data_IF_803472994924
#
_entry.id   IF_803472994924
#
_cell.length_a   1.000
_cell.length_b   1.000
_cell.length_c   1.000
_cell.angle_alpha   90.00
_cell.angle_beta   90.00
_cell.angle_gamma   90.00
#
_symmetry.space_group_name_H-M   'P 1'
#
loop_
_entity.id
_entity.type
_entity.pdbx_description
1 polymer ?
#
# COMPACT_ATOMS: atom_id res chain seq x y z
N UNK A 1 10.67 -32.53 -3.20
CA UNK A 1 10.69 -31.88 -4.13
C UNK A 1 9.29 -30.67 -4.61
N UNK A 2 9.21 -29.58 -4.35
CA UNK A 2 8.04 -28.76 -4.56
C UNK A 2 7.57 -28.62 -6.39
N UNK A 3 5.97 -29.04 -6.06
CA UNK A 3 5.67 -28.86 -7.36
C UNK A 3 4.98 -27.39 -7.97
N UNK A 4 5.44 -27.07 -9.25
CA UNK A 4 5.34 -25.48 -9.60
C UNK A 4 4.41 -25.68 -10.36
N UNK A 5 3.49 -24.80 -9.93
CA UNK A 5 1.97 -24.64 -11.11
C UNK A 5 2.02 -23.27 -11.17
N UNK A 6 1.88 -23.40 -12.96
CA UNK A 6 2.15 -21.58 -13.25
C UNK A 6 0.76 -20.97 -13.56
N UNK A 7 -0.63 -21.52 -13.53
CA UNK A 7 -1.82 -20.91 -13.61
C UNK A 7 -2.65 -21.61 -12.71
N UNK A 8 -2.15 -21.53 -11.26
CA UNK A 8 -3.48 -22.42 -10.11
C UNK A 8 -4.30 -21.37 -9.96
N UNK A 9 -4.80 -19.83 -10.24
CA UNK A 9 -5.66 -19.35 -10.14
C UNK A 9 -6.87 -19.82 -10.71
N UNK A 10 -6.95 -20.09 -12.34
CA UNK A 10 -7.63 -20.70 -13.23
C UNK A 10 -8.10 -22.01 -13.11
N UNK A 11 -6.85 -22.48 -12.96
CA UNK A 11 -7.12 -24.38 -12.95
C UNK A 11 -7.95 -24.52 -11.47
N UNK A 12 -7.79 -23.64 -10.62
CA UNK A 12 -9.02 -23.52 -9.66
C UNK A 12 -10.16 -22.75 -9.96
N UNK A 13 -10.40 -22.06 -10.32
CA UNK A 13 -11.75 -20.88 -10.56
C UNK A 13 -12.04 -21.30 -11.99
N UNK A 14 -12.65 -22.31 -12.88
CA UNK A 14 -12.71 -22.70 -14.38
C UNK A 14 -13.93 -22.11 -14.62
N UNK A 15 -14.71 -21.32 -13.51
CA UNK A 15 -16.11 -20.91 -14.08
C UNK A 15 -15.75 -19.15 -13.88
N UNK A 16 -14.63 -18.71 -13.32
CA UNK A 16 -13.93 -17.31 -13.41
C UNK A 16 -13.77 -16.98 -14.57
N UNK A 17 -14.24 -16.48 -15.28
CA UNK A 17 -14.47 -16.02 -16.71
C UNK A 17 -12.69 -14.72 -16.69
N UNK A 18 -12.56 -14.29 -15.80
CA UNK A 18 -11.41 -13.69 -15.71
C UNK A 18 -9.88 -14.09 -15.18
N UNK A 19 -9.28 -13.81 -15.82
CA UNK A 19 -7.61 -14.15 -15.35
C UNK A 19 -7.35 -13.42 -13.96
N UNK A 20 -6.31 -13.93 -13.23
CA UNK A 20 -6.10 -12.91 -12.04
C UNK A 20 -6.34 -11.07 -12.44
N UNK A 21 -6.06 -11.14 -13.36
CA UNK A 21 -5.86 -9.47 -13.86
C UNK A 21 -4.49 -9.10 -14.03
N UNK A 22 -4.38 -7.76 -14.11
CA UNK A 22 -2.88 -6.88 -15.09
C UNK A 22 -2.21 -6.59 -13.54
N UNK A 23 -1.01 -6.33 -13.58
CA UNK A 23 -0.01 -5.66 -12.56
C UNK A 23 -0.50 -6.06 -11.03
N UNK A 24 0.04 -7.67 -10.87
CA UNK A 24 -0.07 -7.95 -8.99
C UNK A 24 1.18 -6.74 -8.66
N UNK A 25 0.26 -5.77 -7.46
CA UNK A 25 1.23 -5.23 -7.04
C UNK A 25 1.56 -5.46 -5.75
N UNK A 26 0.52 -5.81 -4.96
CA UNK A 26 1.06 -6.53 -3.46
C UNK A 26 0.17 -8.33 -3.32
N UNK A 27 0.94 -8.88 -2.29
CA UNK A 27 0.13 -10.10 -2.02
C UNK A 27 0.22 -10.15 -0.73
N UNK A 28 -0.53 -10.63 0.38
CA UNK A 28 -0.54 -10.07 1.35
C UNK A 28 -1.70 -11.80 2.20
N UNK A 29 -1.65 -12.35 3.09
CA UNK A 29 -1.92 -13.21 3.83
C UNK A 29 -2.60 -12.63 4.95
N UNK A 30 -3.75 -12.74 5.23
CA UNK A 30 -4.57 -12.56 6.70
C UNK A 30 -5.55 -13.29 7.08
N UNK A 31 -5.29 -14.40 8.17
CA UNK A 31 -6.00 -15.26 8.29
C UNK A 31 -6.32 -16.44 7.41
N UNK A 32 -7.23 -16.94 6.76
CA UNK A 32 -7.46 -17.90 5.73
C UNK A 32 -7.42 -17.63 4.44
N UNK A 33 -7.18 -16.13 4.30
CA UNK A 33 -7.51 -15.56 3.03
C UNK A 33 -5.65 -15.13 2.75
N UNK A 34 -5.87 -15.16 1.14
CA UNK A 34 -4.82 -14.78 0.23
C UNK A 34 -5.42 -13.48 -0.43
N UNK A 35 -4.64 -12.49 -0.26
CA UNK A 35 -5.26 -11.26 -0.75
C UNK A 35 -4.31 -10.85 -1.96
N UNK A 36 -4.58 -10.41 -3.63
CA UNK A 36 -3.75 -10.53 -4.41
C UNK A 36 -4.27 -9.04 -4.83
N UNK A 37 -3.24 -7.55 -4.82
CA UNK A 37 -3.30 -6.20 -4.99
C UNK A 37 -3.55 -6.05 -6.56
N UNK A 38 -4.16 -6.19 -7.63
CA UNK A 38 -3.89 -6.14 -8.81
C UNK A 38 -4.73 -4.81 -9.32
N UNK A 39 -3.65 -3.81 -9.76
CA UNK A 39 -3.40 -2.30 -9.61
C UNK A 39 -4.25 -2.25 -11.01
N UNK A 40 -3.71 -2.46 -12.13
CA UNK A 40 -4.54 -2.10 -13.44
C UNK A 40 -5.53 -2.62 -13.64
N UNK A 41 -5.92 -3.83 -12.95
CA UNK A 41 -7.26 -4.14 -12.95
C UNK A 41 -7.99 -3.22 -11.82
N UNK A 42 -8.07 -2.56 -10.93
CA UNK A 42 -8.51 -2.01 -10.12
C UNK A 42 -9.45 -2.55 -9.24
N UNK A 43 -8.69 -3.86 -8.38
CA UNK A 43 -9.37 -4.47 -7.33
C UNK A 43 -8.10 -5.18 -6.76
N UNK A 44 -8.88 -6.04 -5.52
CA UNK A 44 -7.94 -6.90 -4.60
C UNK A 44 -9.03 -8.38 -5.01
N UNK A 45 -8.28 -9.37 -5.97
CA UNK A 45 -8.56 -10.66 -5.25
C UNK A 45 -8.61 -11.60 -4.01
N UNK A 46 -9.70 -11.96 -3.59
CA UNK A 46 -9.44 -12.77 -2.36
C UNK A 46 -9.37 -14.22 -2.87
N UNK A 47 -8.90 -14.48 -2.64
CA UNK A 47 -8.39 -15.99 -2.31
C UNK A 47 -8.56 -17.23 -0.72
N UNK A 48 -8.77 -18.20 -0.79
CA UNK A 48 -8.72 -18.97 0.15
C UNK A 48 -7.25 -19.39 0.11
N UNK A 49 -6.29 -19.03 1.24
CA UNK A 49 -4.88 -19.40 0.91
C UNK A 49 -4.50 -20.66 0.77
N UNK A 50 -4.95 -22.04 0.89
CA UNK A 50 -4.43 -23.15 0.97
C UNK A 50 -4.90 -23.48 -0.51
N UNK A 51 -6.23 -23.24 -0.89
CA UNK A 51 -6.61 -23.90 -2.59
C UNK A 51 -6.72 -23.26 -3.80
N UNK A 52 -6.13 -21.62 -3.55
CA UNK A 52 -6.55 -20.54 -4.39
C UNK A 52 -7.77 -20.47 -4.92
N UNK A 53 -8.60 -20.78 -4.19
CA UNK A 53 -10.38 -20.57 -4.83
C UNK A 53 -10.59 -19.23 -4.62
N UNK A 54 -11.34 -18.65 -5.50
CA UNK A 54 -11.66 -17.44 -5.26
C UNK A 54 -13.15 -17.36 -3.98
N UNK A 55 -13.16 -16.36 -3.52
CA UNK A 55 -13.59 -16.09 -2.57
C UNK A 55 -14.93 -14.55 -2.84
N UNK A 56 -14.27 -13.59 -3.25
CA UNK A 56 -14.77 -12.54 -4.15
C UNK A 56 -13.60 -11.53 -4.04
N UNK A 57 -14.38 -10.44 -4.67
CA UNK A 57 -13.47 -9.02 -5.34
C UNK A 57 -13.70 -7.85 -4.30
N UNK A 58 -12.73 -6.86 -4.07
CA UNK A 58 -12.65 -5.44 -3.21
C UNK A 58 -12.03 -4.89 -4.66
N UNK A 59 -13.28 -3.65 -5.15
CA UNK A 59 -13.20 -2.90 -6.20
C UNK A 59 -12.49 -1.74 -5.39
N UNK A 60 -11.18 -1.08 -6.23
CA UNK A 60 -10.43 -0.28 -5.51
C UNK A 60 -9.55 0.27 -6.51
N UNK A 61 -10.14 1.71 -7.37
CA UNK A 61 -9.45 2.24 -8.07
C UNK A 61 -7.92 2.52 -7.89
N UNK A 62 -7.03 1.62 -8.87
CA UNK A 62 -5.83 2.20 -8.44
C UNK A 62 -5.10 1.47 -7.62
N UNK A 63 -5.52 0.23 -7.02
CA UNK A 63 -4.64 -0.33 -5.44
C UNK A 63 -3.56 -0.58 -5.49
N UNK A 64 -2.45 -0.01 -4.62
CA UNK A 64 -1.48 -0.23 -3.98
C UNK A 64 -0.74 -1.12 -3.13
N UNK A 65 -0.99 -1.33 -2.24
CA UNK A 65 -0.57 -1.85 -1.15
C UNK A 65 -2.10 -2.06 -0.15
N UNK A 66 -1.61 -3.48 0.93
CA UNK A 66 -2.53 -3.63 1.64
C UNK A 66 -1.99 -4.09 3.01
N UNK A 67 -2.40 -3.71 3.96
CA UNK A 67 -2.18 -3.90 5.27
C UNK A 67 -3.36 -4.40 6.15
N UNK A 68 -3.06 -4.80 7.36
CA UNK A 68 -4.19 -5.39 7.99
C UNK A 68 -4.36 -4.89 9.61
N UNK A 69 -5.36 -4.80 10.30
CA UNK A 69 -5.39 -4.80 11.59
C UNK A 69 -6.86 -5.04 12.38
N UNK A 70 -6.95 -5.94 13.19
CA UNK A 70 -8.70 -6.38 13.80
C UNK A 70 -9.40 -6.38 13.04
N UNK A 71 -9.48 -7.20 11.68
CA UNK A 71 -10.66 -7.58 11.09
C UNK A 71 -10.50 -6.46 9.97
N UNK A 72 -9.50 -5.68 9.74
CA UNK A 72 -9.82 -5.05 8.58
C UNK A 72 -8.85 -4.82 8.18
N UNK A 73 -8.94 -4.69 6.92
CA UNK A 73 -7.61 -3.98 5.39
C UNK A 73 -7.81 -2.46 5.18
N UNK A 74 -6.68 -2.33 5.06
CA UNK A 74 -6.45 -1.10 4.75
C UNK A 74 -5.31 -1.21 3.61
N UNK A 75 -5.99 -0.19 2.52
CA UNK A 75 -5.70 -0.38 0.87
C UNK A 75 -5.16 1.20 0.29
N UNK A 76 -3.71 1.21 0.26
CA UNK A 76 -3.63 2.46 -0.22
C UNK A 76 -3.96 2.45 -1.81
N UNK A 77 -4.12 4.05 -2.34
CA UNK A 77 -5.05 3.99 -4.07
C UNK A 77 -4.24 5.33 -4.27
N UNK A 78 -3.80 5.57 -5.75
CA UNK A 78 -3.68 6.34 -6.38
C UNK A 78 -4.87 7.29 -6.93
N UNK A 79 -6.36 7.24 -6.52
CA UNK A 79 -7.41 7.69 -6.78
C UNK A 79 -7.75 7.57 -7.77
N UNK A 80 -6.61 7.74 -9.61
CA UNK A 80 -6.94 8.19 -10.58
C UNK A 80 -5.80 7.52 -11.48
N UNK A 81 -5.73 6.87 -12.71
CA UNK A 81 -5.12 6.59 -13.69
C UNK A 81 -3.49 6.33 -13.11
N UNK A 82 -2.93 5.24 -13.77
CA UNK A 82 -1.52 5.60 -13.65
C UNK A 82 -1.09 6.18 -14.99
N UNK A 83 -0.02 7.11 -14.52
CA UNK A 83 0.51 8.17 -15.66
C UNK A 83 1.46 9.00 -15.20
N UNK A 84 1.92 9.16 -16.22
CA UNK A 84 2.64 10.90 -15.51
C UNK A 84 1.59 12.02 -15.88
N UNK A 85 1.24 12.46 -14.12
CA UNK A 85 0.30 13.42 -14.64
C UNK A 85 0.88 14.71 -13.35
N UNK A 86 1.58 15.90 -13.68
CA UNK A 86 1.91 16.85 -12.53
C UNK A 86 0.96 17.76 -11.86
N UNK A 87 -0.25 17.26 -12.28
CA UNK A 87 -2.04 17.77 -11.95
C UNK A 87 -2.76 16.73 -11.23
N UNK A 88 -1.87 15.37 -11.22
CA UNK A 88 -2.33 14.15 -10.06
C UNK A 88 -3.24 14.49 -8.76
N UNK A 89 -4.57 14.59 -8.59
CA UNK A 89 -5.19 14.60 -7.37
C UNK A 89 -4.15 13.58 -6.43
N UNK A 90 -4.31 13.96 -5.06
CA UNK A 90 -4.19 13.05 -3.90
C UNK A 90 -4.65 11.69 -4.02
N UNK A 91 -4.17 10.81 -3.02
CA UNK A 91 -4.72 9.64 -2.77
C UNK A 91 -5.36 9.49 -1.85
N UNK A 92 -5.53 8.18 -1.91
CA UNK A 92 -6.58 7.88 -0.71
C UNK A 92 -6.22 6.45 -0.01
N UNK A 93 -6.48 6.27 1.37
CA UNK A 93 -6.66 5.02 1.83
C UNK A 93 -8.32 4.24 2.14
N UNK A 94 -8.48 3.40 2.09
CA UNK A 94 -9.63 2.92 2.07
C UNK A 94 -9.46 1.79 3.15
N UNK A 95 -10.62 1.81 4.19
CA UNK A 95 -10.65 0.40 4.94
C UNK A 95 -12.03 -0.47 4.49
N UNK A 96 -11.21 -1.72 4.53
CA UNK A 96 -12.12 -2.82 4.15
C UNK A 96 -12.56 -3.80 5.08
N UNK A 97 -13.72 -3.77 5.25
CA UNK A 97 -14.01 -5.33 6.58
C UNK A 97 -13.57 -7.22 6.09
N UNK A 98 -13.02 -7.32 6.21
CA UNK A 98 -12.29 -8.62 5.80
C UNK A 98 -13.18 -9.90 5.60
N UNK A 99 -14.49 -9.43 6.41
CA UNK A 99 -15.54 -10.53 6.78
C UNK A 99 -16.27 -10.60 5.38
N UNK A 100 -16.96 -8.94 5.25
CA UNK A 100 -17.80 -9.06 4.40
C UNK A 100 -17.14 -8.38 2.86
N UNK A 101 -16.10 -8.05 2.72
CA UNK A 101 -15.54 -8.08 1.56
C UNK A 101 -15.66 -6.12 0.87
N UNK A 102 -16.55 -5.88 1.73
CA UNK A 102 -17.01 -4.32 1.41
C UNK A 102 -15.57 -3.15 2.44
N UNK A 103 -16.15 -2.23 1.44
CA UNK A 103 -15.34 -0.85 1.75
C UNK A 103 -16.14 0.29 2.83
N UNK A 104 -15.71 0.45 4.02
CA UNK A 104 -16.48 0.87 4.91
C UNK A 104 -16.19 2.00 5.28
N UNK A 105 -14.86 2.66 4.81
CA UNK A 105 -14.44 4.17 4.97
C UNK A 105 -13.41 4.61 4.16
N UNK A 106 -12.76 5.94 3.71
CA UNK A 106 -12.52 6.35 2.88
C UNK A 106 -11.37 7.42 3.77
N UNK A 107 -10.29 7.75 3.48
CA UNK A 107 -9.36 8.82 3.99
C UNK A 107 -8.58 9.66 2.90
N UNK A 108 -8.49 10.88 2.58
CA UNK A 108 -7.84 11.29 1.90
C UNK A 108 -6.15 11.50 2.34
N UNK A 109 -5.37 11.34 1.37
CA UNK A 109 -3.73 10.95 1.94
C UNK A 109 -2.94 12.18 1.15
N UNK A 110 -1.77 11.82 1.25
CA UNK A 110 -0.65 12.59 0.06
C UNK A 110 -1.49 12.05 -1.79
N UNK A 111 -0.09 12.40 -2.16
CA UNK A 111 0.27 11.98 -3.53
C UNK A 111 0.70 10.82 -3.97
N UNK A 112 -0.26 9.59 -4.42
CA UNK A 112 0.19 8.35 -4.86
C UNK A 112 0.85 7.74 -3.84
N UNK A 113 -0.12 7.23 -3.01
CA UNK A 113 0.13 6.60 -1.55
C UNK A 113 0.48 5.21 -2.10
N UNK A 114 1.78 4.96 -1.70
CA UNK A 114 2.31 3.71 -1.65
C UNK A 114 2.04 2.65 -0.26
N UNK A 115 3.54 1.94 -0.01
CA UNK A 115 3.25 1.13 1.28
C UNK A 115 2.99 1.56 3.10
N UNK A 116 2.12 0.90 3.54
CA UNK A 116 1.94 1.47 4.99
C UNK A 116 2.43 -0.02 5.76
N UNK A 117 2.62 0.89 7.38
CA UNK A 117 2.76 0.22 8.11
C UNK A 117 1.42 0.99 9.66
N UNK A 118 1.67 -0.36 10.56
CA UNK A 118 -0.20 0.20 11.47
C UNK A 118 1.46 0.06 13.01
N UNK A 119 0.87 1.31 13.94
CA UNK A 119 1.63 0.75 15.23
C UNK A 119 1.06 1.63 15.84
N UNK A 120 0.42 1.02 17.55
CA UNK A 120 0.00 1.52 18.58
C UNK A 120 -1.82 2.51 17.91
N UNK A 121 -2.25 1.93 17.09
CA UNK A 121 -3.74 2.23 16.70
C UNK A 121 -3.44 3.44 15.28
N UNK A 122 -2.43 3.82 14.92
CA UNK A 122 -1.98 4.38 14.02
C UNK A 122 -1.64 3.70 12.87
N UNK A 123 -1.68 4.26 11.29
CA UNK A 123 -1.67 3.92 10.11
C UNK A 123 -0.73 4.90 9.52
N UNK A 124 0.81 4.28 8.81
CA UNK A 124 1.49 5.56 8.50
C UNK A 124 1.55 5.05 6.71
N UNK A 125 1.48 5.88 6.34
CA UNK A 125 1.37 5.47 4.44
C UNK A 125 2.43 6.89 4.04
N UNK A 126 3.32 6.21 2.82
CA UNK A 126 4.19 6.69 2.36
C UNK A 126 3.66 7.41 1.34
N UNK A 127 3.93 8.55 0.95
CA UNK A 127 3.31 8.88 -0.18
C UNK A 127 4.28 9.44 -1.32
N UNK A 128 4.47 9.27 -2.23
CA UNK A 128 5.20 8.77 -3.02
C UNK A 128 5.38 10.09 -4.26
N UNK A 129 4.16 10.87 -4.92
CA UNK A 129 4.07 11.39 -6.25
C UNK A 129 4.92 11.27 -7.01
N UNK A 130 5.16 10.02 -6.91
CA UNK A 130 6.46 8.83 -7.91
C UNK A 130 6.01 9.40 -9.69
N UNK A 131 4.41 9.70 -10.33
CA UNK A 131 4.25 10.15 -11.38
C UNK A 131 3.54 11.38 -11.36
N UNK A 132 4.26 12.12 -10.46
CA UNK A 132 4.11 13.60 -10.68
C UNK A 132 5.36 14.44 -11.21
N UNK A 133 6.22 13.78 -11.67
CA UNK A 133 7.01 14.75 -11.75
C UNK A 133 7.29 16.02 -12.79
N UNK A 134 8.16 16.64 -12.14
CA UNK A 134 9.06 16.62 -11.63
C UNK A 134 8.72 16.81 -9.24
N UNK A 135 7.25 17.36 -9.32
CA UNK A 135 6.48 17.73 -8.01
C UNK A 135 6.49 16.48 -7.45
N UNK A 136 7.51 15.91 -6.80
CA UNK A 136 7.07 14.58 -5.89
C UNK A 136 6.83 14.68 -4.37
N UNK A 137 5.47 14.03 -4.32
CA UNK A 137 5.70 13.96 -2.78
C UNK A 137 6.67 13.75 -1.98
N UNK A 138 6.46 14.04 -0.46
CA UNK A 138 7.87 13.70 0.42
C UNK A 138 7.15 13.53 1.68
N UNK A 139 5.99 13.29 2.10
CA UNK A 139 5.38 13.28 3.34
C UNK A 139 4.70 11.68 3.28
N UNK A 140 5.00 11.41 4.67
CA UNK A 140 4.48 10.29 5.48
C UNK A 140 2.72 11.12 6.34
N UNK A 141 1.36 10.35 5.74
CA UNK A 141 0.47 10.97 6.07
C UNK A 141 0.20 9.90 7.51
N UNK A 142 0.03 9.97 8.87
CA UNK A 142 -0.39 9.40 9.95
C UNK A 142 -1.80 9.73 10.03
N UNK A 143 -2.32 8.34 10.28
CA UNK A 143 -4.08 8.02 10.08
C UNK A 143 -4.38 7.34 11.56
N UNK A 144 -5.64 8.02 12.32
CA UNK A 144 -5.57 7.71 13.53
C UNK A 144 -6.69 6.34 12.95
N UNK A 145 -6.64 5.44 13.35
CA UNK A 145 -7.24 4.09 13.00
C UNK A 145 -8.79 3.81 13.58
N UNK A 146 -8.95 4.86 14.85
CA UNK A 146 -10.39 4.71 15.35
C UNK A 146 -11.25 5.70 15.12
N UNK A 147 -10.84 7.48 14.48
CA UNK A 147 -11.22 7.99 14.01
C UNK A 147 -11.78 8.21 12.09
N UNK A 148 -10.52 7.46 11.72
CA UNK A 148 -10.14 7.60 10.50
C UNK A 148 -9.74 8.99 9.50
N UNK A 149 -9.39 9.46 10.15
CA UNK A 149 -8.76 10.80 9.93
C UNK A 149 -7.15 11.24 9.70
N UNK A 150 -6.70 11.76 8.71
CA UNK A 150 -5.50 12.17 9.03
C UNK A 150 -4.81 13.17 10.01
N UNK A 151 -4.18 12.74 10.71
CA UNK A 151 -4.18 13.49 12.43
C UNK A 151 -2.72 14.35 12.31
N UNK A 152 -1.85 14.19 11.46
CA UNK A 152 -0.29 14.42 11.14
C UNK A 152 0.12 13.71 9.73
N UNK A 153 1.16 14.77 9.58
CA UNK A 153 1.98 14.98 8.35
C UNK A 153 3.29 15.01 8.44
N UNK A 154 4.16 14.04 7.99
CA UNK A 154 5.65 14.01 8.39
C UNK A 154 6.65 14.26 7.30
N UNK A 155 7.01 15.33 7.18
CA UNK A 155 7.65 15.57 5.94
C UNK A 155 9.61 14.96 5.73
N UNK A 156 9.78 13.97 4.76
CA UNK A 156 10.49 13.05 4.61
C UNK A 156 11.58 13.66 4.01
N UNK A 157 11.52 12.65 2.69
CA UNK A 157 11.97 12.94 1.64
C UNK A 157 11.01 12.47 0.21
N UNK A 158 11.70 13.01 -0.77
CA UNK A 158 10.97 12.76 -2.33
C UNK A 158 10.67 11.38 -2.34
N UNK A 159 9.68 11.01 -3.36
CA UNK A 159 9.44 9.92 -3.87
C UNK A 159 9.44 8.55 -3.03
N UNK A 160 8.60 8.30 -1.62
CA UNK A 160 8.91 7.68 -1.00
C UNK A 160 8.31 6.05 -1.20
N UNK A 161 8.27 5.03 -0.81
CA UNK A 161 7.82 3.98 -1.37
C UNK A 161 7.49 2.56 -0.23
N UNK A 162 9.05 1.87 -0.18
CA UNK A 162 8.40 0.99 1.00
C UNK A 162 8.62 1.58 2.14
N UNK A 163 7.90 0.46 3.31
CA UNK A 163 8.11 1.07 4.90
C UNK A 163 8.05 -0.23 5.63
N UNK A 164 8.91 -0.32 6.59
CA UNK A 164 8.76 -1.77 7.73
C UNK A 164 8.96 -1.09 9.00
N UNK A 165 8.26 -1.75 9.69
CA UNK A 165 8.36 -1.54 11.40
C UNK A 165 9.46 -2.23 12.18
N UNK A 166 9.89 -2.20 12.44
CA UNK A 166 11.25 -2.26 13.91
C UNK A 166 10.55 -3.28 15.35
N UNK A 167 10.82 -3.41 15.76
CA UNK A 167 10.59 -4.04 17.28
C UNK A 167 10.65 -3.12 18.16
N UNK A 168 11.23 -1.95 17.56
CA UNK A 168 11.52 -1.00 18.98
C UNK A 168 10.02 0.32 18.23
N UNK A 169 9.51 0.19 17.27
CA UNK A 169 8.75 1.31 17.21
C UNK A 169 8.92 2.16 15.94
N UNK A 170 10.04 2.06 15.29
CA UNK A 170 11.11 2.99 14.17
C UNK A 170 10.05 2.19 13.16
N UNK A 171 10.22 3.34 12.13
CA UNK A 171 9.60 2.96 10.62
C UNK A 171 10.78 3.10 9.70
N UNK A 172 11.09 2.48 8.74
CA UNK A 172 12.28 2.55 7.85
C UNK A 172 11.37 3.08 6.97
N UNK A 173 11.62 4.11 6.42
CA UNK A 173 10.73 3.97 5.12
C UNK A 173 12.30 4.55 3.72
N UNK A 174 11.99 3.83 2.34
CA UNK A 174 12.66 4.19 1.50
C UNK A 174 12.47 5.19 0.46
N UNK A 175 13.16 6.17 0.38
CA UNK A 175 12.97 7.13 -0.85
C UNK A 175 13.82 7.01 -1.76
N UNK A 176 12.96 6.50 -3.29
CA UNK A 176 13.82 6.68 -4.81
C UNK A 176 14.45 7.99 -5.06
N UNK A 177 14.59 8.90 -4.81
CA UNK A 177 15.28 10.01 -5.10
C UNK A 177 14.48 10.10 -6.39
N UNK A 178 14.82 11.18 -7.15
CA UNK A 178 14.67 11.67 -8.17
C UNK A 178 15.11 11.10 -9.36
N UNK A 179 15.86 9.79 -9.37
CA UNK A 179 16.64 9.47 -10.19
C UNK A 179 17.52 9.98 -11.00
N UNK A 180 17.96 11.78 -10.76
CA UNK A 180 19.21 12.14 -11.31
C UNK A 180 20.06 13.09 -10.55
N UNK A 181 19.90 13.72 -9.52
CA UNK A 181 20.68 14.57 -8.87
C UNK A 181 20.37 13.97 -7.35
N UNK A 182 18.99 13.84 -6.76
CA UNK A 182 19.07 13.10 -5.38
C UNK A 182 18.74 11.76 -5.52
N UNK A 183 19.94 11.32 -4.71
CA UNK A 183 20.26 9.69 -4.73
C UNK A 183 18.84 9.29 -3.33
N UNK A 184 18.98 7.76 -3.68
CA UNK A 184 17.56 7.40 -3.01
C UNK A 184 18.56 6.47 -1.51
N UNK A 185 17.74 6.59 -0.56
CA UNK A 185 18.19 6.50 1.08
C UNK A 185 17.25 6.04 1.57
N UNK A 186 17.12 5.54 3.02
CA UNK A 186 16.16 5.14 3.93
C UNK A 186 15.86 5.79 5.36
N UNK A 187 14.74 6.40 5.36
CA UNK A 187 14.36 7.10 6.53
C UNK A 187 14.72 6.82 7.40
N UNK A 188 14.07 7.21 8.68
CA UNK A 188 14.13 6.72 10.00
C UNK A 188 12.89 7.44 10.77
N UNK A 189 11.50 7.20 10.74
CA UNK A 189 10.71 7.43 12.00
C UNK A 189 10.68 7.26 13.15
N UNK A 190 10.31 7.70 14.62
CA UNK A 190 10.04 7.45 15.25
C UNK A 190 8.59 7.52 15.60
N UNK A 191 7.84 6.30 15.94
CA UNK A 191 6.36 6.20 16.28
C UNK A 191 5.79 6.98 17.22
N UNK A 192 6.89 7.09 18.62
CA UNK A 192 6.52 7.88 19.94
C UNK A 192 6.17 9.25 19.29
N UNK A 193 7.58 9.90 18.61
CA UNK A 193 6.97 11.28 18.78
C UNK A 193 6.45 11.84 16.86
N UNK A 194 6.22 10.75 16.03
CA UNK A 194 6.00 11.28 15.06
C UNK A 194 7.01 11.63 14.15
N UNK A 195 8.04 11.81 14.32
CA UNK A 195 9.54 12.57 13.73
C UNK A 195 10.57 11.89 12.99
N UNK A 196 11.21 12.55 12.03
CA UNK A 196 12.20 11.66 11.24
C UNK A 196 13.50 11.71 12.29
N UNK A 197 14.29 10.78 12.77
CA UNK A 197 15.20 10.85 13.46
C UNK A 197 16.42 10.73 13.10
N UNK A 198 16.41 10.46 11.82
CA UNK A 198 17.60 10.08 10.65
C UNK A 198 17.34 9.44 9.32
N UNK A 199 18.64 8.97 8.85
CA UNK A 199 18.76 8.04 7.41
C UNK A 199 19.54 7.40 7.26
N UNK A 200 19.94 6.26 7.17
CA UNK A 200 21.19 5.27 6.46
C UNK A 200 22.07 5.91 6.16
N UNK A 201 21.85 6.82 5.22
CA UNK A 201 23.40 6.97 4.31
C UNK A 201 23.59 6.60 3.22
N UNK A 202 22.39 5.84 2.63
CA UNK A 202 22.75 4.36 1.81
C UNK A 202 23.20 4.94 0.49
N UNK A 203 24.38 5.69 0.09
CA UNK A 203 24.71 6.15 -1.19
C UNK A 203 24.26 5.06 -1.98
N UNK A 204 23.52 5.37 -3.16
CA UNK A 204 23.77 4.31 -4.47
C UNK A 204 24.12 4.76 -5.40
#
# INVERSE_FOLDING_TARGET
TGKYHRNIYAERNPSVVKELGDVGNDLQIYGDKLYAVINCSNFIEVMDVETAQHLGQINVTNCRYITFNDGKAYVSSYAGPVGIDPNARPGKVVEVDTTSLAVTREVVVGYQPEEMVIKDGKLYVANSGGYRFPDYDRTVSVIDLKTFQVIKTIDVAINLHRMKLDRYGRIYVSSRGDYYGTGSDVFIIDTQTDRVTGNLGIAA
#
